data_IF_457668546629
#
_entry.id   IF_457668546629
#
_cell.length_a   1.000
_cell.length_b   1.000
_cell.length_c   1.000
_cell.angle_alpha   90.00
_cell.angle_beta   90.00
_cell.angle_gamma   90.00
#
_symmetry.space_group_name_H-M   'P 1'
#
loop_
_entity.id
_entity.type
_entity.pdbx_description
1 polymer ?
#
# COMPACT_ATOMS: atom_id res chain seq x y z
N UNK A 1 6.71 15.17 7.07
CA UNK A 1 5.95 15.51 8.23
C UNK A 1 4.28 15.36 8.00
N UNK A 2 3.99 14.51 8.48
CA UNK A 2 2.33 14.13 8.31
C UNK A 2 1.93 14.55 9.36
N UNK A 3 1.66 16.04 10.16
CA UNK A 3 0.87 16.59 10.76
C UNK A 3 0.12 17.32 10.31
N UNK A 4 -1.08 17.39 10.98
CA UNK A 4 -2.46 18.36 11.01
C UNK A 4 -1.78 19.82 11.08
N UNK A 5 -1.32 20.49 9.76
CA UNK A 5 -1.07 21.53 9.21
C UNK A 5 -2.02 22.26 9.13
N UNK A 6 -2.07 22.70 10.88
CA UNK A 6 -3.00 23.96 11.16
C UNK A 6 -1.82 25.52 10.79
N UNK A 7 -2.59 26.16 9.34
CA UNK A 7 -1.84 27.27 9.69
C UNK A 7 -2.52 28.28 9.71
N UNK A 8 -2.19 29.52 10.01
CA UNK A 8 -3.20 30.88 10.79
C UNK A 8 -2.39 32.12 9.51
N UNK A 9 -3.77 32.73 8.94
CA UNK A 9 -3.31 33.85 8.13
C UNK A 9 -4.53 34.72 8.75
N UNK A 10 -3.86 36.07 7.99
CA UNK A 10 -4.38 37.03 8.54
C UNK A 10 -3.84 38.11 7.18
N UNK A 11 -4.92 39.20 6.89
CA UNK A 11 -4.44 40.07 5.50
C UNK A 11 -4.07 41.72 6.63
N UNK A 12 -3.43 42.67 6.34
CA UNK A 12 -2.86 43.54 6.96
C UNK A 12 -3.27 44.72 5.97
N UNK A 13 -3.49 45.32 5.45
CA UNK A 13 -3.67 46.71 4.63
C UNK A 13 -2.53 47.41 4.76
N UNK A 14 -1.34 47.53 3.66
CA UNK A 14 -0.59 48.91 4.24
C UNK A 14 -1.21 50.05 3.72
N UNK A 15 -1.14 51.34 4.15
CA UNK A 15 -0.85 52.69 3.43
C UNK A 15 0.05 53.13 2.39
N UNK A 16 0.08 53.75 1.72
CA UNK A 16 0.71 54.46 0.41
C UNK A 16 1.96 54.83 1.43
N UNK A 17 1.78 55.26 2.48
CA UNK A 17 3.16 56.03 3.64
C UNK A 17 3.66 54.93 4.19
N UNK A 18 3.32 53.43 4.31
CA UNK A 18 3.87 52.32 4.43
C UNK A 18 3.27 52.00 6.04
N UNK A 19 2.32 52.75 6.68
CA UNK A 19 1.07 52.39 7.49
C UNK A 19 0.95 51.19 7.50
N UNK A 20 1.06 50.07 8.75
CA UNK A 20 0.41 49.40 8.73
C UNK A 20 -1.81 49.68 8.93
N UNK A 21 -2.64 49.40 8.79
CA UNK A 21 -3.94 49.46 8.24
C UNK A 21 -4.33 48.08 9.20
N UNK A 22 -5.71 48.73 9.47
CA UNK A 22 -6.56 47.11 9.94
C UNK A 22 -6.36 45.99 9.39
N UNK A 23 -6.05 44.94 10.46
CA UNK A 23 -6.25 43.64 9.90
C UNK A 23 -7.44 42.69 9.93
N UNK A 24 -7.60 42.10 9.29
CA UNK A 24 -8.79 40.83 9.13
C UNK A 24 -8.63 39.69 10.30
N UNK A 25 -9.68 39.43 10.75
CA UNK A 25 -9.58 38.63 11.90
C UNK A 25 -8.45 37.33 11.25
N UNK A 26 -8.30 36.33 12.36
CA UNK A 26 -7.43 35.47 11.88
C UNK A 26 -8.40 33.90 10.98
N UNK A 27 -8.12 34.14 9.55
CA UNK A 27 -8.30 33.05 9.08
C UNK A 27 -7.41 31.52 9.23
N UNK A 28 -7.97 30.23 9.32
CA UNK A 28 -7.96 28.98 9.96
C UNK A 28 -7.65 28.17 8.57
N UNK A 29 -7.11 27.42 8.06
CA UNK A 29 -7.65 25.78 6.95
C UNK A 29 -6.75 24.71 7.87
N UNK A 30 -7.16 23.73 7.60
CA UNK A 30 -6.74 22.67 7.92
C UNK A 30 -6.43 21.41 6.59
N UNK A 31 -5.20 21.40 6.24
CA UNK A 31 -5.05 20.14 4.79
C UNK A 31 -5.14 19.13 5.75
N UNK A 32 -5.81 17.91 5.67
CA UNK A 32 -6.09 16.44 6.28
C UNK A 32 -5.27 16.16 4.62
N UNK A 33 -4.43 15.60 4.73
CA UNK A 33 -3.94 14.68 3.68
C UNK A 33 -4.89 13.46 4.13
N UNK A 34 -5.47 13.39 2.72
CA UNK A 34 -6.23 12.08 2.59
C UNK A 34 -4.92 10.65 2.93
N UNK A 35 -5.99 9.51 2.70
CA UNK A 35 -5.01 8.23 2.86
C UNK A 35 -4.54 8.41 2.08
N UNK A 36 -2.52 8.15 2.70
CA UNK A 36 -1.80 7.48 1.75
C UNK A 36 -1.68 6.13 1.02
N UNK A 37 -2.61 6.01 -0.47
CA UNK A 37 -2.70 4.91 -1.60
C UNK A 37 -1.40 4.64 -1.65
N UNK A 38 -1.13 3.22 -0.70
CA UNK A 38 -0.10 2.63 -1.57
C UNK A 38 -0.34 1.81 -3.46
N UNK A 39 -1.27 1.74 -3.47
CA UNK A 39 -1.71 1.14 -5.39
C UNK A 39 -1.29 2.63 -5.99
N UNK A 40 -1.95 3.69 -5.79
CA UNK A 40 -1.54 5.01 -6.75
C UNK A 40 -0.13 5.48 -6.65
N UNK A 41 0.73 5.10 -5.41
CA UNK A 41 2.29 5.16 -5.13
C UNK A 41 2.96 3.54 -5.60
N UNK A 42 2.42 2.74 -6.20
CA UNK A 42 3.32 1.50 -6.18
C UNK A 42 4.46 1.94 -7.46
N UNK A 43 4.44 2.62 -8.28
CA UNK A 43 5.68 3.19 -8.95
C UNK A 43 6.84 3.83 -8.21
N UNK A 44 6.48 4.26 -7.63
CA UNK A 44 7.27 4.77 -6.51
C UNK A 44 7.80 3.92 -5.36
N UNK A 45 7.62 2.79 -5.14
CA UNK A 45 7.77 1.87 -4.28
C UNK A 45 9.38 1.11 -4.90
N UNK A 46 10.20 0.46 -3.86
CA UNK A 46 11.25 -0.29 -4.35
C UNK A 46 10.97 -1.50 -3.97
N UNK A 47 10.47 -2.42 -5.57
CA UNK A 47 10.28 -3.37 -5.64
C UNK A 47 11.29 -4.45 -5.80
N UNK A 48 10.76 -5.55 -5.14
CA UNK A 48 12.27 -6.82 -5.45
C UNK A 48 11.64 -7.88 -4.98
N UNK A 49 12.30 -9.25 -5.12
CA UNK A 49 12.19 -10.75 -5.06
C UNK A 49 13.41 -10.95 -4.51
N UNK A 50 13.22 -12.10 -4.33
CA UNK A 50 14.78 -12.99 -4.32
C UNK A 50 15.57 -13.28 -5.22
N UNK A 51 15.17 -12.89 -6.49
CA UNK A 51 16.54 -12.67 -7.63
C UNK A 51 16.74 -11.07 -7.39
N UNK A 52 16.44 -10.23 -7.16
CA UNK A 52 16.70 -8.95 -6.74
C UNK A 52 15.67 -7.36 -6.85
N UNK A 53 16.38 -6.71 -7.77
CA UNK A 53 15.31 -4.97 -7.95
C UNK A 53 14.53 -6.04 -9.22
N UNK A 54 13.44 -5.49 -8.95
CA UNK A 54 12.07 -5.89 -10.04
C UNK A 54 11.50 -4.34 -11.00
N UNK A 55 10.95 -4.40 -11.94
CA UNK A 55 9.97 -3.09 -12.25
C UNK A 55 8.74 -3.13 -11.47
N UNK A 56 7.97 -2.20 -11.48
CA UNK A 56 6.76 -2.01 -11.42
C UNK A 56 6.23 -1.87 -12.80
N UNK A 57 4.94 -2.68 -12.87
CA UNK A 57 4.16 -2.57 -14.39
C UNK A 57 4.18 -3.66 -15.17
N UNK A 58 5.29 -4.87 -14.89
CA UNK A 58 6.07 -5.31 -16.00
C UNK A 58 5.39 -6.69 -16.14
N UNK A 59 4.64 -6.88 -16.93
CA UNK A 59 3.89 -8.47 -16.81
C UNK A 59 5.12 -9.64 -17.41
N UNK A 60 4.82 -11.11 -16.70
CA UNK A 60 5.37 -12.38 -16.99
C UNK A 60 7.22 -12.37 -16.74
N UNK A 61 7.46 -11.28 -15.77
CA UNK A 61 8.92 -11.70 -15.05
C UNK A 61 9.38 -12.67 -14.63
N UNK A 62 9.81 -13.78 -14.78
CA UNK A 62 10.14 -15.06 -14.06
C UNK A 62 10.96 -15.05 -12.99
N UNK A 63 11.30 -13.71 -12.36
CA UNK A 63 11.58 -12.99 -11.26
C UNK A 63 10.50 -12.82 -10.03
N UNK A 64 9.31 -12.61 -10.84
CA UNK A 64 8.68 -12.26 -9.79
C UNK A 64 7.85 -10.65 -10.72
N UNK A 65 6.40 -10.49 -10.31
CA UNK A 65 6.17 -9.33 -11.22
C UNK A 65 5.17 -8.69 -9.88
N UNK A 66 5.32 -7.36 -9.94
CA UNK A 66 3.74 -6.37 -9.34
C UNK A 66 3.25 -5.72 -10.07
N UNK A 67 2.35 -5.50 -10.53
CA UNK A 67 1.33 -4.82 -11.54
C UNK A 67 -0.36 -4.19 -10.71
N UNK A 68 -0.12 -3.08 -11.43
CA UNK A 68 -1.39 -1.78 -10.74
C UNK A 68 -2.52 -2.72 -12.09
N UNK A 69 -3.88 -3.38 -11.22
CA UNK A 69 -4.90 -3.56 -12.17
C UNK A 69 -5.81 -2.57 -11.78
N UNK A 70 -6.88 -2.50 -12.48
CA UNK A 70 -8.03 -1.43 -12.58
C UNK A 70 -9.30 -2.76 -13.05
N UNK A 71 -10.39 -2.79 -12.12
CA UNK A 71 -11.52 -3.70 -13.25
C UNK A 71 -10.81 -5.15 -13.39
N UNK A 72 -11.55 -5.79 -14.23
CA UNK A 72 -11.68 -6.85 -14.87
C UNK A 72 -10.42 -7.02 -15.58
N UNK A 73 -9.47 -7.96 -15.86
CA UNK A 73 -8.08 -7.59 -16.46
C UNK A 73 -8.41 -9.36 -17.23
N UNK A 74 -7.81 -9.34 -18.66
CA UNK A 74 -7.79 -10.34 -19.83
C UNK A 74 -9.47 -10.67 -20.25
N UNK A 75 -10.07 -10.35 -20.34
CA UNK A 75 -11.46 -10.71 -20.57
C UNK A 75 -12.76 -10.98 -19.54
N UNK A 76 -12.02 -12.18 -18.53
CA UNK A 76 -12.66 -12.99 -17.69
C UNK A 76 -12.18 -12.77 -16.22
N UNK A 77 -10.96 -12.37 -16.10
CA UNK A 77 -9.41 -12.38 -15.01
C UNK A 77 -10.61 -11.58 -13.98
N UNK A 78 -11.03 -11.96 -12.58
CA UNK A 78 -11.58 -10.81 -11.66
C UNK A 78 -11.03 -11.44 -10.20
N UNK A 79 -11.48 -10.96 -9.05
CA UNK A 79 -11.05 -11.33 -7.58
C UNK A 79 -11.72 -12.62 -8.00
N UNK A 80 -11.15 -13.37 -6.71
CA UNK A 80 -12.18 -14.71 -6.55
C UNK A 80 -13.01 -14.92 -6.09
N UNK A 81 -13.68 -13.81 -5.23
CA UNK A 81 -15.32 -13.51 -4.82
C UNK A 81 -15.90 -12.64 -6.41
N UNK A 82 -15.41 -12.38 -7.42
CA UNK A 82 -16.06 -12.47 -8.72
C UNK A 82 -16.00 -10.58 -8.61
N UNK A 83 -14.99 -9.97 -7.35
CA UNK A 83 -14.99 -8.49 -7.38
C UNK A 83 -13.88 -8.12 -8.53
N UNK A 84 -14.59 -6.71 -8.70
CA UNK A 84 -13.13 -6.02 -9.87
C UNK A 84 -12.77 -4.59 -9.28
N UNK A 85 -12.03 -4.85 -7.85
CA UNK A 85 -11.78 -3.54 -7.63
C UNK A 85 -10.29 -2.98 -8.11
N UNK A 86 -9.49 -1.56 -8.11
CA UNK A 86 -8.09 -1.62 -8.32
C UNK A 86 -7.25 -2.46 -7.03
N UNK A 87 -6.29 -2.88 -7.73
CA UNK A 87 -5.55 -3.46 -6.55
C UNK A 87 -4.20 -3.56 -7.19
N UNK A 88 -3.06 -3.68 -6.83
CA UNK A 88 -2.02 -4.54 -7.00
C UNK A 88 -2.02 -5.93 -6.90
N UNK A 89 -1.72 -6.38 -8.04
CA UNK A 89 -1.27 -8.05 -8.22
C UNK A 89 0.19 -7.94 -8.10
N UNK A 90 0.40 -8.96 -7.71
CA UNK A 90 2.25 -9.15 -7.00
C UNK A 90 1.85 -10.61 -7.40
N UNK A 91 3.59 -11.07 -8.07
CA UNK A 91 3.43 -12.80 -8.02
C UNK A 91 5.21 -12.90 -7.33
N UNK A 92 5.38 -13.52 -6.55
CA UNK A 92 6.71 -14.05 -5.79
C UNK A 92 7.86 -14.52 -7.19
N UNK A 93 9.08 -14.71 -6.84
CA UNK A 93 9.67 -15.69 -7.63
C UNK A 93 9.40 -17.17 -8.00
N UNK A 94 9.28 -17.22 -9.08
CA UNK A 94 8.80 -18.36 -9.21
C UNK A 94 9.40 -20.01 -8.90
N UNK A 95 9.66 -19.70 -7.87
CA UNK A 95 10.51 -20.89 -6.87
C UNK A 95 10.18 -20.96 -5.29
N UNK A 96 10.36 -22.28 -5.18
CA UNK A 96 9.91 -23.09 -3.35
C UNK A 96 10.55 -21.72 -2.56
N UNK A 97 9.50 -21.00 -1.88
CA UNK A 97 10.16 -19.98 -1.15
C UNK A 97 10.35 -18.77 -1.05
N UNK A 98 9.64 -18.46 -2.41
CA UNK A 98 9.77 -17.07 -3.53
C UNK A 98 9.03 -16.12 -2.74
N UNK A 99 9.73 -15.08 -3.13
CA UNK A 99 8.92 -13.73 -2.69
C UNK A 99 8.71 -12.73 -3.26
N UNK A 100 8.21 -12.07 -3.11
CA UNK A 100 8.39 -10.21 -3.65
C UNK A 100 7.59 -9.42 -2.66
N UNK A 101 8.55 -8.14 -2.45
CA UNK A 101 8.16 -7.16 -1.93
C UNK A 101 8.51 -5.84 -2.09
N UNK A 102 7.38 -4.64 -2.14
CA UNK A 102 7.09 -2.92 -2.43
C UNK A 102 7.60 -2.50 -0.90
N UNK A 103 8.82 -1.76 -1.41
CA UNK A 103 8.88 -1.27 0.28
C UNK A 103 8.57 0.33 -0.42
N UNK A 104 7.62 0.79 0.51
CA UNK A 104 6.34 2.39 0.37
C UNK A 104 7.55 2.92 1.36
N UNK A 105 7.72 4.28 0.66
CA UNK A 105 8.36 5.66 1.74
C UNK A 105 7.09 6.24 2.01
N UNK A 106 6.87 6.22 3.32
CA UNK A 106 5.73 7.29 3.86
C UNK A 106 5.90 8.76 3.64
N UNK A 107 4.90 9.83 3.78
CA UNK A 107 4.69 11.18 3.45
C UNK A 107 5.01 11.47 4.77
N UNK A 108 5.51 10.92 5.83
CA UNK A 108 5.93 11.22 6.66
C UNK A 108 5.75 9.74 8.19
N UNK A 109 6.61 10.18 9.38
CA UNK A 109 6.95 9.05 10.01
C UNK A 109 5.54 8.37 10.22
N UNK A 110 5.07 7.32 10.57
CA UNK A 110 3.55 6.57 11.19
C UNK A 110 3.12 7.91 13.19
N UNK A 111 2.54 8.07 12.75
CA UNK A 111 1.70 8.72 14.05
C UNK A 111 0.66 8.37 14.78
N UNK A 112 0.36 8.27 16.64
CA UNK A 112 -0.55 7.20 17.01
C UNK A 112 -2.02 7.63 16.24
N UNK A 113 -2.62 6.62 16.50
CA UNK A 113 -4.01 6.44 15.33
C UNK A 113 -4.01 5.81 14.01
N UNK A 114 -2.72 6.08 13.43
CA UNK A 114 -2.70 5.81 11.97
C UNK A 114 -2.91 4.00 11.80
N UNK A 115 -3.66 3.67 11.30
CA UNK A 115 -3.95 2.07 10.53
C UNK A 115 -3.37 1.87 9.13
N UNK A 116 -3.11 0.86 8.59
CA UNK A 116 -3.11 0.14 7.85
C UNK A 116 -4.21 -0.59 7.50
N UNK A 117 -4.84 -0.49 6.39
CA UNK A 117 -5.56 -0.62 5.63
C UNK A 117 -5.57 -1.30 4.01
N UNK A 118 -6.07 -2.45 4.14
CA UNK A 118 -6.40 -3.28 3.00
C UNK A 118 -7.55 -4.48 2.65
N UNK A 119 -7.74 -4.80 1.92
CA UNK A 119 -8.21 -6.39 1.41
C UNK A 119 -7.27 -6.73 0.64
N UNK A 120 -7.42 -8.46 1.24
CA UNK A 120 -6.50 -9.54 0.53
C UNK A 120 -7.17 -10.48 -0.65
N UNK A 121 -6.21 -10.99 -1.33
CA UNK A 121 -7.33 -12.09 -2.12
C UNK A 121 -6.54 -12.69 -3.41
N UNK A 122 -7.22 -13.40 -4.06
CA UNK A 122 -6.70 -13.88 -5.45
C UNK A 122 -6.84 -13.57 -6.93
N UNK A 123 -6.78 -13.33 -7.86
CA UNK A 123 -7.33 -13.79 -9.04
C UNK A 123 -7.92 -14.87 -9.26
N UNK A 124 -8.80 -15.19 -10.49
CA UNK A 124 -9.48 -15.87 -10.94
C UNK A 124 -9.92 -15.26 -12.42
N UNK A 125 -9.44 -16.60 -13.13
CA UNK A 125 -10.04 -16.34 -14.75
C UNK A 125 -11.08 -16.89 -15.15
N UNK A 126 -12.21 -17.25 -15.31
CA UNK A 126 -13.04 -17.52 -15.87
C UNK A 126 -13.70 -18.91 -14.45
N UNK A 127 -13.30 -20.01 -15.11
CA UNK A 127 -14.18 -21.25 -13.99
C UNK A 127 -12.29 -21.67 -13.83
N UNK A 128 -11.34 -21.55 -13.61
CA UNK A 128 -10.08 -21.62 -13.13
C UNK A 128 -9.79 -21.70 -11.66
N UNK A 129 -9.87 -22.17 -10.64
CA UNK A 129 -10.04 -21.91 -9.42
C UNK A 129 -8.19 -21.51 -9.17
N UNK A 130 -8.12 -20.54 -8.72
CA UNK A 130 -6.59 -20.22 -8.43
C UNK A 130 -6.25 -21.04 -7.17
N UNK A 131 -5.03 -21.27 -6.98
CA UNK A 131 -4.61 -22.46 -6.11
C UNK A 131 -3.80 -21.74 -5.01
N UNK A 132 -3.99 -20.42 -5.28
CA UNK A 132 -2.77 -19.24 -4.45
C UNK A 132 -2.95 -19.63 -2.84
N UNK A 133 -1.64 -19.91 -2.60
CA UNK A 133 -1.40 -19.87 -0.90
C UNK A 133 -0.23 -18.98 -0.55
N UNK A 134 -0.38 -17.98 0.20
CA UNK A 134 0.42 -16.94 0.93
C UNK A 134 0.73 -17.18 1.72
N UNK A 135 1.55 -16.20 2.37
CA UNK A 135 1.55 -15.09 3.96
C UNK A 135 1.77 -13.76 3.14
N UNK A 136 0.40 -13.14 3.40
CA UNK A 136 1.03 -11.32 3.13
C UNK A 136 1.26 -11.17 4.28
N UNK A 137 2.09 -10.05 4.34
CA UNK A 137 3.54 -9.86 5.26
C UNK A 137 3.28 -8.20 5.50
N UNK A 138 2.82 -7.31 6.30
CA UNK A 138 3.35 -5.80 6.37
C UNK A 138 4.56 -5.68 7.74
N UNK A 139 5.18 -5.40 6.81
CA UNK A 139 6.32 -4.81 7.69
C UNK A 139 6.63 -3.10 8.02
N UNK A 140 7.17 -2.70 9.22
CA UNK A 140 6.98 -1.31 9.05
C UNK A 140 8.85 -1.17 9.67
N UNK A 141 9.69 -0.45 8.39
CA UNK A 141 10.65 0.41 8.60
C UNK A 141 10.90 1.38 9.51
N UNK A 142 11.80 1.57 10.76
CA UNK A 142 12.17 2.25 11.89
C UNK A 142 13.17 3.27 10.71
N UNK A 143 13.41 3.99 11.20
CA UNK A 143 14.31 5.77 11.63
C UNK A 143 15.29 4.51 11.35
N UNK A 144 16.34 3.71 12.28
CA UNK A 144 17.56 3.10 11.86
C UNK A 144 17.63 1.96 10.85
N UNK A 145 16.65 2.06 10.60
CA UNK A 145 16.74 0.66 9.39
C UNK A 145 16.05 -0.71 9.59
N UNK A 146 15.65 -0.81 10.71
CA UNK A 146 15.29 -2.19 11.43
C UNK A 146 13.73 -2.54 10.69
N UNK A 147 13.68 -2.86 10.40
CA UNK A 147 12.33 -4.32 10.04
C UNK A 147 11.88 -4.25 11.10
N UNK A 148 10.43 -4.26 11.48
CA UNK A 148 9.64 -4.68 12.29
C UNK A 148 8.53 -5.54 11.80
N UNK A 149 7.74 -6.82 11.69
CA UNK A 149 6.69 -7.14 11.39
C UNK A 149 5.81 -6.82 11.87
N UNK A 150 4.26 -5.97 11.04
CA UNK A 150 3.34 -5.58 11.62
C UNK A 150 2.92 -6.16 11.78
N UNK A 151 2.12 -7.32 10.47
CA UNK A 151 1.27 -8.67 10.66
C UNK A 151 1.31 -9.45 9.72
N UNK A 152 1.36 -10.85 9.71
CA UNK A 152 1.08 -12.00 9.07
C UNK A 152 -0.15 -12.36 8.92
N UNK A 153 -0.48 -12.23 7.39
CA UNK A 153 -1.88 -13.53 7.30
C UNK A 153 -1.92 -14.57 6.45
N UNK A 154 -1.98 -15.17 6.58
CA UNK A 154 -1.88 -16.89 6.08
C UNK A 154 -2.97 -16.28 4.76
N UNK A 155 -3.39 -16.59 3.80
CA UNK A 155 -4.50 -16.63 3.08
C UNK A 155 -4.33 -17.81 2.15
N UNK A 156 -5.66 -18.17 1.40
CA UNK A 156 -5.97 -19.26 0.46
C UNK A 156 -6.97 -18.59 -0.28
N UNK A 157 -6.27 -18.76 -1.84
CA UNK A 157 -7.18 -18.34 -2.94
C UNK A 157 -8.69 -19.58 -3.22
N UNK A 158 -8.68 -20.67 -2.56
CA UNK A 158 -9.56 -21.76 -2.66
C UNK A 158 -10.99 -21.39 -2.03
N UNK A 159 -10.97 -20.36 -1.02
CA UNK A 159 -12.33 -20.57 -0.81
C UNK A 159 -12.81 -19.02 -1.41
N UNK A 160 -12.77 -18.77 -2.25
CA UNK A 160 -13.37 -17.50 -2.94
C UNK A 160 -13.76 -16.17 -2.55
N UNK A 161 -13.36 -16.02 -1.49
CA UNK A 161 -13.14 -14.39 -0.61
C UNK A 161 -12.20 -13.90 -0.84
N UNK A 162 -12.48 -12.19 -0.46
CA UNK A 162 -11.47 -11.31 -0.29
C UNK A 162 -11.50 -10.75 0.78
N UNK A 163 -10.73 -10.39 1.45
CA UNK A 163 -10.71 -10.77 2.87
C UNK A 163 -9.87 -9.21 3.72
N UNK A 164 -10.75 -9.05 4.24
CA UNK A 164 -10.41 -7.61 4.79
C UNK A 164 -8.96 -7.67 6.06
N UNK A 165 -8.00 -6.49 5.53
CA UNK A 165 -6.74 -6.37 6.59
C UNK A 165 -7.24 -4.78 7.05
N UNK A 166 -7.16 -4.94 8.70
CA UNK A 166 -6.69 -3.32 9.29
C UNK A 166 -5.85 -3.84 10.53
N UNK A 167 -4.74 -2.76 10.52
CA UNK A 167 -4.12 -2.93 11.73
C UNK A 167 -3.80 -1.50 12.46
N UNK A 168 -3.76 -1.47 13.50
CA UNK A 168 -3.04 -0.19 14.50
C UNK A 168 -1.68 -0.07 13.99
N UNK A 169 -1.17 0.96 13.88
CA UNK A 169 0.14 1.38 13.30
C UNK A 169 0.76 2.06 14.61
N UNK A 170 -0.11 2.18 15.11
CA UNK A 170 0.66 3.26 16.51
C UNK A 170 1.62 2.21 17.55
N UNK A 171 1.69 0.79 17.34
CA UNK A 171 3.21 0.16 17.98
C UNK A 171 4.33 0.48 17.40
N UNK A 172 4.28 0.87 15.57
CA UNK A 172 5.48 1.60 14.90
C UNK A 172 5.42 2.99 14.89
N UNK A 173 5.08 3.58 15.75
CA UNK A 173 5.39 4.83 16.06
C UNK A 173 6.72 5.55 15.44
N UNK A 174 6.75 6.29 14.45
CA UNK A 174 8.19 6.99 13.72
C UNK A 174 8.50 5.87 12.74
N UNK A 175 8.05 4.67 12.50
CA UNK A 175 8.68 4.30 11.04
C UNK A 175 8.09 4.80 10.03
N UNK A 176 8.80 4.87 9.00
CA UNK A 176 9.59 5.86 7.64
C UNK A 176 8.79 4.85 6.26
N UNK A 177 8.58 4.00 6.50
CA UNK A 177 8.37 2.80 5.80
C UNK A 177 7.61 1.99 5.69
N UNK A 178 6.63 1.54 4.81
CA UNK A 178 6.20 0.39 4.76
C UNK A 178 6.40 -0.56 3.72
N UNK A 179 6.32 -2.04 4.02
CA UNK A 179 6.78 -3.34 3.22
C UNK A 179 5.43 -3.98 3.15
N UNK A 180 4.62 -3.95 1.63
CA UNK A 180 3.74 -4.97 1.58
C UNK A 180 4.79 -6.16 0.67
N UNK A 181 4.66 -7.16 1.20
CA UNK A 181 5.28 -8.56 1.50
C UNK A 181 4.29 -9.88 1.18
N UNK A 182 4.87 -10.45 0.05
CA UNK A 182 4.11 -11.99 -0.49
C UNK A 182 5.20 -12.94 -0.40
N UNK A 183 4.97 -13.96 0.71
CA UNK A 183 5.52 -15.24 0.53
C UNK A 183 5.07 -16.54 0.32
N UNK A 184 5.55 -16.96 -0.24
CA UNK A 184 5.10 -17.92 -1.21
C UNK A 184 5.38 -19.67 -0.62
N UNK A 185 5.37 -20.09 0.34
CA UNK A 185 5.34 -21.33 1.14
C UNK A 185 5.48 -22.59 0.12
N UNK A 186 5.01 -22.80 -1.04
CA UNK A 186 4.75 -24.09 -1.45
C UNK A 186 5.30 -23.88 -2.72
N UNK A 187 5.17 -24.79 -3.84
CA UNK A 187 5.69 -24.85 -5.17
C UNK A 187 4.42 -24.72 -6.29
N UNK A 188 3.70 -23.72 -5.83
CA UNK A 188 2.46 -23.55 -6.53
C UNK A 188 2.61 -22.32 -7.25
N UNK A 189 3.14 -22.59 -8.35
CA UNK A 189 3.08 -21.09 -9.76
C UNK A 189 1.98 -20.51 -9.57
N UNK A 190 0.84 -20.50 -9.37
CA UNK A 190 -0.37 -19.49 -9.46
C UNK A 190 -0.73 -18.42 -8.48
N UNK A 191 0.19 -18.02 -7.80
CA UNK A 191 0.10 -16.96 -6.83
C UNK A 191 -0.51 -15.74 -6.90
N UNK A 192 -1.10 -15.39 -8.02
CA UNK A 192 -1.86 -13.90 -8.28
C UNK A 192 -2.71 -13.25 -6.71
N UNK A 193 -1.47 -13.30 -5.79
CA UNK A 193 -1.60 -12.42 -5.11
C UNK A 193 -2.07 -10.98 -5.19
N UNK A 194 -3.04 -10.49 -4.51
CA UNK A 194 -3.63 -9.48 -4.73
C UNK A 194 -3.45 -8.13 -3.55
N UNK A 195 -3.25 -7.18 -3.49
CA UNK A 195 -3.67 -6.27 -2.16
C UNK A 195 -4.55 -5.35 -3.02
N UNK A 196 -5.85 -5.58 -2.28
CA UNK A 196 -6.62 -4.36 -2.70
C UNK A 196 -6.84 -2.88 -2.00
N UNK A 197 -7.02 -2.00 -2.29
CA UNK A 197 -6.81 -0.44 -1.91
C UNK A 197 -5.86 -0.61 -0.31
N UNK A 198 -4.86 -0.77 -0.89
CA UNK A 198 -3.76 -0.75 0.39
C UNK A 198 -3.78 0.47 0.34
N UNK A 199 -3.58 1.03 2.12
CA UNK A 199 -3.23 2.53 2.47
C UNK A 199 -3.24 2.75 3.54
N UNK A 200 -2.77 4.09 4.37
CA UNK A 200 -2.45 4.41 5.29
C UNK A 200 -3.51 5.26 5.71
N UNK A 201 -4.33 5.43 7.09
CA UNK A 201 -4.99 6.41 7.16
C UNK A 201 -5.25 6.53 8.72
N UNK A 202 -6.07 7.45 9.19
CA UNK A 202 -6.02 7.85 10.48
C UNK A 202 -7.88 7.82 10.84
#
# INVERSE_FOLDING_TARGET
MTGDNQARWRVTAVGADGTPGPSSPWGSFRFTTGPYNMYDNGVSADWATGAGTIPYGADADARGFAIPRDGVYDGDCALEDGSAPRYVETHPEMKPGGWIEGTYTLPGPVSPGQRFRTSLGYIQCGSNPTAGIDDFVVLAVMPNGTRREVVRSNQTGTDHAVHGLEVDLTPFQGATKLVLRVEDDKPNGQDWACWVEPRVER
#
